data_IF_207612334564
#
_entry.id   IF_207612334564
#
_cell.length_a   1.000
_cell.length_b   1.000
_cell.length_c   1.000
_cell.angle_alpha   90.00
_cell.angle_beta   90.00
_cell.angle_gamma   90.00
#
_symmetry.space_group_name_H-M   'P 1'
#
loop_
_entity.id
_entity.type
_entity.pdbx_description
1 polymer ?
#
# COMPACT_ATOMS: atom_id res chain seq x y z
N UNK A 1 -8.80 30.00 -55.23
CA UNK A 1 -9.85 29.27 -53.96
C UNK A 1 -8.48 28.95 -53.06
N UNK A 2 -9.23 29.59 -51.50
CA UNK A 2 -8.18 29.75 -50.54
C UNK A 2 -9.08 28.43 -49.28
N UNK A 3 -8.42 27.42 -49.27
CA UNK A 3 -8.83 26.61 -48.34
C UNK A 3 -8.64 26.89 -46.85
N UNK A 4 -9.88 27.12 -45.93
CA UNK A 4 -9.63 27.63 -45.01
C UNK A 4 -9.64 26.77 -43.83
N UNK A 5 -8.44 26.12 -43.61
CA UNK A 5 -8.84 25.36 -42.39
C UNK A 5 -8.69 25.86 -40.84
N UNK A 6 -9.95 25.59 -40.36
CA UNK A 6 -10.55 26.16 -38.63
C UNK A 6 -9.44 25.25 -37.83
N UNK A 7 -8.84 26.19 -37.42
CA UNK A 7 -7.94 25.40 -36.26
C UNK A 7 -9.35 25.03 -35.28
N UNK A 8 -9.08 23.94 -34.83
CA UNK A 8 -9.83 23.28 -33.60
C UNK A 8 -9.39 23.70 -32.54
N UNK A 9 -10.35 24.43 -31.96
CA UNK A 9 -9.83 25.48 -30.61
C UNK A 9 -10.11 24.58 -29.26
N UNK A 10 -9.11 24.03 -28.55
CA UNK A 10 -9.46 23.06 -27.34
C UNK A 10 -10.98 23.74 -26.50
N UNK A 11 -11.90 22.86 -26.21
CA UNK A 11 -12.87 22.82 -25.56
C UNK A 11 -12.97 22.79 -24.32
N UNK A 12 -12.36 24.26 -23.64
CA UNK A 12 -12.20 24.26 -21.86
C UNK A 12 -13.50 23.74 -21.29
N UNK A 13 -14.30 24.36 -21.69
CA UNK A 13 -15.93 23.82 -20.88
C UNK A 13 -16.16 22.43 -20.85
N UNK A 14 -15.61 21.47 -21.99
CA UNK A 14 -16.06 20.06 -21.60
C UNK A 14 -15.44 19.47 -20.62
N UNK A 15 -13.86 20.31 -20.92
CA UNK A 15 -12.88 19.52 -19.73
C UNK A 15 -12.68 19.75 -18.47
N UNK A 16 -13.49 20.95 -18.30
CA UNK A 16 -13.71 21.67 -16.95
C UNK A 16 -15.03 21.10 -16.34
N UNK A 17 -16.01 20.71 -17.05
CA UNK A 17 -17.17 19.58 -16.44
C UNK A 17 -16.82 18.44 -16.19
N UNK A 18 -15.89 17.80 -17.19
CA UNK A 18 -15.54 16.69 -16.82
C UNK A 18 -14.57 16.32 -15.84
N UNK A 19 -13.51 17.29 -15.39
CA UNK A 19 -12.84 17.32 -14.10
C UNK A 19 -13.67 17.66 -12.86
N UNK A 20 -14.65 18.50 -13.08
CA UNK A 20 -15.64 18.67 -11.26
C UNK A 20 -16.20 17.50 -11.47
N UNK A 21 -17.10 16.42 -12.40
CA UNK A 21 -17.39 15.75 -12.26
C UNK A 21 -16.72 14.35 -11.63
N UNK A 22 -15.83 14.01 -12.05
CA UNK A 22 -14.10 13.44 -11.57
C UNK A 22 -14.16 13.29 -10.35
N UNK A 23 -13.77 15.01 -9.72
CA UNK A 23 -13.60 15.55 -8.69
C UNK A 23 -14.94 15.27 -7.46
N UNK A 24 -16.12 15.37 -8.00
CA UNK A 24 -16.92 14.81 -7.32
C UNK A 24 -17.35 13.63 -7.04
N UNK A 25 -17.01 12.99 -8.05
CA UNK A 25 -17.05 10.95 -7.74
C UNK A 25 -16.11 10.67 -6.86
N UNK A 26 -14.85 10.94 -7.09
CA UNK A 26 -13.67 10.89 -6.51
C UNK A 26 -14.08 11.02 -4.48
N UNK A 27 -14.74 12.58 -4.49
CA UNK A 27 -15.07 13.13 -3.33
C UNK A 27 -16.13 12.30 -2.77
N UNK A 28 -17.52 11.53 -3.26
CA UNK A 28 -18.14 10.56 -2.99
C UNK A 28 -17.95 9.58 -2.51
N UNK A 29 -16.57 8.81 -3.24
CA UNK A 29 -15.88 7.48 -3.04
C UNK A 29 -15.31 7.80 -1.80
N UNK A 30 -14.20 8.60 -1.79
CA UNK A 30 -13.21 8.83 -0.72
C UNK A 30 -14.09 9.44 0.44
N UNK A 31 -15.19 9.96 0.71
CA UNK A 31 -16.29 10.44 1.76
C UNK A 31 -17.14 8.97 2.43
N UNK A 32 -17.40 8.16 1.01
CA UNK A 32 -18.10 7.17 1.34
C UNK A 32 -17.14 5.61 2.47
N UNK A 33 -15.60 6.18 1.37
CA UNK A 33 -15.05 5.33 2.09
C UNK A 33 -14.46 5.97 3.54
N UNK A 34 -14.47 6.68 3.79
CA UNK A 34 -14.11 7.64 5.21
C UNK A 34 -15.13 7.36 6.55
N UNK A 35 -16.42 7.17 6.14
CA UNK A 35 -17.45 6.85 6.61
C UNK A 35 -17.29 5.28 7.05
N UNK A 36 -17.23 4.74 5.87
CA UNK A 36 -17.36 3.48 6.20
C UNK A 36 -16.07 2.46 6.76
N UNK A 37 -14.97 3.56 6.75
CA UNK A 37 -13.67 3.09 7.71
C UNK A 37 -13.98 3.32 8.95
N UNK A 38 -14.23 4.53 9.24
CA UNK A 38 -15.01 5.53 10.67
C UNK A 38 -15.60 3.75 11.21
N UNK A 39 -16.72 3.57 10.34
CA UNK A 39 -17.26 2.15 11.11
C UNK A 39 -17.07 0.90 11.37
N UNK A 40 -15.84 0.83 10.62
CA UNK A 40 -14.98 -0.45 10.80
C UNK A 40 -14.61 -0.38 12.13
N UNK A 41 -13.69 0.50 12.22
CA UNK A 41 -12.73 0.70 13.38
C UNK A 41 -13.11 0.75 14.79
N UNK A 42 -15.01 1.03 14.78
CA UNK A 42 -15.57 1.33 15.74
C UNK A 42 -15.99 -0.17 16.25
N UNK A 43 -15.40 -1.37 15.88
CA UNK A 43 -15.58 -2.76 15.84
C UNK A 43 -14.40 -3.47 15.57
N UNK A 44 -14.17 -4.52 16.49
CA UNK A 44 -13.40 -5.08 16.68
C UNK A 44 -13.00 -5.98 15.87
N UNK A 45 -14.30 -6.73 15.76
CA UNK A 45 -14.50 -8.12 14.49
C UNK A 45 -14.46 -7.26 13.04
N UNK A 46 -15.04 -6.35 12.66
CA UNK A 46 -14.97 -5.77 11.33
C UNK A 46 -13.64 -5.36 11.23
N UNK A 47 -12.79 -4.62 12.15
CA UNK A 47 -11.42 -4.59 11.84
C UNK A 47 -10.31 -5.69 11.69
N UNK A 48 -10.58 -6.52 12.22
CA UNK A 48 -9.61 -7.89 11.95
C UNK A 48 -10.41 -7.98 11.06
N UNK A 49 -11.34 -8.54 10.52
CA UNK A 49 -11.55 -8.79 9.33
C UNK A 49 -11.30 -8.09 8.18
N UNK A 50 -11.33 -6.78 7.90
CA UNK A 50 -11.03 -6.34 7.07
C UNK A 50 -9.28 -5.96 7.01
N UNK A 51 -9.16 -5.74 7.62
CA UNK A 51 -7.29 -6.34 7.59
C UNK A 51 -6.76 -8.08 7.00
N UNK A 52 -7.70 -8.84 7.48
CA UNK A 52 -7.44 -10.40 6.97
C UNK A 52 -7.68 -10.15 5.16
N UNK A 53 -9.13 -9.73 5.17
CA UNK A 53 -9.61 -9.51 3.79
C UNK A 53 -8.25 -9.03 3.04
N UNK A 54 -7.68 -7.74 3.22
CA UNK A 54 -6.86 -7.72 2.64
C UNK A 54 -5.92 -8.31 2.15
N UNK A 55 -4.91 -8.79 3.08
CA UNK A 55 -4.00 -9.96 3.35
C UNK A 55 -4.24 -11.28 2.34
N UNK A 56 -5.89 -11.96 2.61
CA UNK A 56 -6.32 -13.28 2.60
C UNK A 56 -6.30 -12.91 0.94
N UNK A 57 -7.01 -11.95 0.27
CA UNK A 57 -7.81 -12.03 -1.35
C UNK A 57 -6.70 -11.22 -2.24
N UNK A 58 -5.49 -10.52 -1.75
CA UNK A 58 -5.02 -10.01 -2.78
C UNK A 58 -3.09 -9.96 -2.25
N UNK A 59 -2.92 -10.61 -1.10
CA UNK A 59 -1.84 -10.59 -0.46
C UNK A 59 -1.14 -8.77 -0.02
N UNK A 60 -2.45 -8.05 -0.23
CA UNK A 60 -1.60 -6.90 0.14
C UNK A 60 -1.87 -6.30 1.57
N UNK A 61 -0.37 -6.43 2.06
CA UNK A 61 -0.27 -6.14 3.36
C UNK A 61 -0.12 -4.65 3.45
N UNK A 62 0.80 -3.95 2.71
CA UNK A 62 0.67 -2.38 1.94
C UNK A 62 -0.97 -1.72 3.00
N UNK A 63 -2.07 -2.19 2.16
CA UNK A 63 -3.60 -1.64 2.00
C UNK A 63 -4.03 -2.09 3.28
N UNK A 64 -3.45 -3.11 4.29
CA UNK A 64 -3.81 -3.99 5.32
C UNK A 64 -3.55 -3.23 6.53
N UNK A 65 -2.14 -2.02 6.47
CA UNK A 65 -1.84 -1.83 7.55
C UNK A 65 -2.52 -0.48 7.60
N UNK A 66 -3.50 0.12 7.02
CA UNK A 66 -4.80 1.33 6.99
C UNK A 66 -5.39 0.69 8.51
N UNK A 67 -5.71 -0.43 8.88
CA UNK A 67 -5.88 -0.95 10.09
C UNK A 67 -5.18 -0.69 10.97
N UNK A 68 -3.91 -0.92 10.99
CA UNK A 68 -3.21 -1.43 12.05
C UNK A 68 -2.81 0.03 12.99
N UNK A 69 -1.97 -0.40 14.28
CA UNK A 69 -1.73 0.88 15.54
C UNK A 69 -0.64 1.98 14.65
N UNK A 70 -0.10 1.70 13.63
CA UNK A 70 0.71 2.29 12.71
C UNK A 70 0.18 3.30 12.18
N UNK A 71 -1.10 3.31 11.54
CA UNK A 71 -2.34 4.36 10.97
C UNK A 71 -2.72 5.26 12.10
N UNK A 72 -2.34 5.17 13.41
CA UNK A 72 -2.91 5.71 14.66
C UNK A 72 -2.69 7.23 14.45
N UNK A 73 -1.28 7.90 14.37
CA UNK A 73 -1.12 9.32 14.98
C UNK A 73 -1.07 9.58 13.59
N UNK A 74 -0.88 9.14 12.26
CA UNK A 74 -0.60 10.02 11.50
C UNK A 74 -1.14 8.81 10.14
N UNK A 75 -1.42 9.60 9.04
CA UNK A 75 -1.58 8.60 7.59
C UNK A 75 -0.90 7.38 7.49
N UNK A 76 -1.38 6.29 7.30
CA UNK A 76 -0.73 5.54 6.69
C UNK A 76 1.02 6.02 6.31
N UNK A 77 0.48 6.27 5.10
CA UNK A 77 1.65 7.15 3.63
C UNK A 77 2.35 7.96 4.50
N UNK A 78 1.64 9.15 5.32
CA UNK A 78 2.59 9.81 5.80
C UNK A 78 3.63 9.61 6.98
N UNK A 79 3.64 8.80 7.67
CA UNK A 79 4.49 7.37 8.36
C UNK A 79 5.35 6.95 7.66
N UNK A 80 4.83 6.12 6.27
CA UNK A 80 5.90 5.90 5.73
C UNK A 80 7.35 7.15 5.22
N UNK A 81 6.32 7.88 4.86
CA UNK A 81 7.17 9.37 4.07
C UNK A 81 8.27 9.87 5.29
N UNK A 82 7.71 9.84 6.73
CA UNK A 82 8.22 10.30 7.65
C UNK A 82 9.76 9.57 8.22
N UNK A 83 9.19 8.01 8.08
CA UNK A 83 10.49 7.40 8.33
C UNK A 83 11.67 6.78 7.27
N UNK A 84 10.71 6.14 5.78
CA UNK A 84 11.79 5.88 5.36
C UNK A 84 12.05 6.77 4.02
N UNK A 85 11.56 7.75 3.87
CA UNK A 85 11.51 8.70 2.59
C UNK A 85 12.27 9.77 2.44
N UNK A 86 11.80 10.86 3.72
CA UNK A 86 12.64 12.02 4.14
C UNK A 86 13.66 11.56 4.23
N UNK A 87 14.63 10.69 4.85
CA UNK A 87 15.70 10.02 5.10
C UNK A 87 16.62 9.99 3.75
N UNK A 88 16.23 9.74 2.87
CA UNK A 88 16.43 9.85 1.56
C UNK A 88 16.59 10.96 0.87
N UNK A 89 15.48 11.39 1.03
CA UNK A 89 15.05 12.95 0.34
C UNK A 89 16.06 14.56 0.57
N UNK A 90 16.31 14.37 1.72
CA UNK A 90 16.65 15.30 2.80
C UNK A 90 17.73 15.25 3.35
N UNK A 91 18.92 15.33 3.22
CA UNK A 91 20.27 15.60 3.62
C UNK A 91 20.06 16.14 5.79
N UNK A 92 20.32 15.65 6.17
CA UNK A 92 20.22 15.83 7.48
C UNK A 92 18.82 15.80 8.18
N UNK A 93 17.86 15.12 7.40
CA UNK A 93 16.78 15.06 7.94
C UNK A 93 16.76 13.88 9.05
N UNK A 94 16.15 14.14 10.36
CA UNK A 94 15.68 12.99 11.23
C UNK A 94 14.28 13.12 11.57
N UNK A 95 13.89 12.04 12.00
CA UNK A 95 11.91 12.11 12.43
C UNK A 95 11.90 12.39 13.86
N UNK A 96 11.06 13.29 14.11
CA UNK A 96 10.69 14.02 14.85
C UNK A 96 11.22 15.41 14.72
N UNK A 97 12.25 15.66 14.04
CA UNK A 97 12.64 17.12 14.10
C UNK A 97 11.80 18.32 13.59
N UNK A 98 11.36 19.26 14.14
CA UNK A 98 10.77 20.73 14.26
C UNK A 98 10.42 20.76 12.65
N UNK A 99 9.23 21.20 12.77
CA UNK A 99 9.43 22.35 11.34
C UNK A 99 10.25 23.46 10.98
N UNK A 100 10.37 24.09 11.58
CA UNK A 100 11.59 24.73 11.46
C UNK A 100 12.97 24.66 11.02
N UNK A 101 13.24 23.28 11.63
CA UNK A 101 14.59 22.58 11.64
C UNK A 101 14.26 21.98 10.68
N UNK A 102 12.94 21.26 9.78
CA UNK A 102 13.03 20.63 8.50
C UNK A 102 12.68 21.72 7.23
N UNK A 103 11.70 22.94 7.27
CA UNK A 103 11.92 23.89 6.48
C UNK A 103 13.33 24.47 6.25
N UNK A 104 14.39 24.36 7.09
CA UNK A 104 15.74 25.05 6.80
C UNK A 104 16.94 24.15 6.16
N UNK A 105 16.39 22.77 5.79
CA UNK A 105 16.56 21.65 4.92
C UNK A 105 16.20 21.53 3.99
N UNK A 106 14.70 21.74 3.45
CA UNK A 106 14.37 21.75 2.51
C UNK A 106 15.08 21.90 1.20
N UNK A 107 15.57 22.98 1.12
CA UNK A 107 16.26 23.91 -0.03
C UNK A 107 17.61 22.93 -0.48
N UNK A 108 18.10 22.10 0.66
CA UNK A 108 18.87 21.12 0.13
C UNK A 108 18.29 19.93 -0.23
N UNK A 109 17.24 19.34 -0.04
CA UNK A 109 16.67 18.15 -0.63
C UNK A 109 16.66 18.02 -2.26
N UNK A 110 16.93 16.31 -2.28
CA UNK A 110 16.67 15.60 -3.24
C UNK A 110 15.63 16.53 -4.58
N UNK A 111 14.52 16.77 -3.96
CA UNK A 111 12.73 17.00 -5.03
C UNK A 111 13.36 18.08 -5.68
N UNK A 112 14.37 18.98 -5.54
CA UNK A 112 14.80 19.99 -5.97
C UNK A 112 15.10 20.02 -7.83
N UNK A 113 14.83 21.00 -8.67
CA UNK A 113 14.95 21.23 -10.01
C UNK A 113 16.33 20.83 -10.06
N UNK A 114 17.10 21.51 -9.50
CA UNK A 114 18.48 21.18 -9.61
C UNK A 114 19.12 19.94 -9.82
N UNK A 115 18.43 18.83 -9.62
CA UNK A 115 18.93 17.65 -9.24
C UNK A 115 18.39 17.03 -10.23
N UNK A 116 17.09 17.56 -11.04
CA UNK A 116 16.56 16.87 -12.39
C UNK A 116 17.12 16.95 -13.68
N UNK A 117 17.31 15.91 -14.44
CA UNK A 117 17.97 15.87 -15.75
C UNK A 117 16.86 16.48 -16.73
N UNK A 118 17.52 16.62 -18.14
CA UNK A 118 16.33 16.47 -18.98
C UNK A 118 15.50 15.09 -19.45
N UNK A 119 15.71 14.29 -19.01
CA UNK A 119 14.92 13.26 -19.27
C UNK A 119 13.84 12.97 -18.01
N UNK A 120 14.27 13.78 -16.91
CA UNK A 120 12.94 13.46 -15.71
C UNK A 120 11.95 14.71 -15.98
N UNK A 121 12.63 16.03 -16.63
CA UNK A 121 11.56 16.71 -17.20
C UNK A 121 10.56 16.94 -18.06
N UNK A 122 11.08 15.76 -18.93
CA UNK A 122 10.53 15.11 -20.19
C UNK A 122 9.92 13.53 -20.15
N UNK A 123 9.63 13.06 -19.19
CA UNK A 123 9.24 11.68 -18.45
C UNK A 123 7.60 11.98 -19.11
N UNK A 124 7.34 10.92 -19.74
CA UNK A 124 5.66 10.58 -20.33
C UNK A 124 4.78 9.94 -19.38
N UNK A 125 6.05 8.97 -18.32
CA UNK A 125 5.99 7.93 -17.86
C UNK A 125 6.34 6.45 -18.25
N UNK A 126 7.09 6.45 -18.98
CA UNK A 126 7.86 5.71 -20.09
C UNK A 126 9.02 4.98 -18.63
N UNK A 127 9.57 5.94 -18.14
CA UNK A 127 10.72 6.33 -17.57
C UNK A 127 10.07 5.06 -15.83
N UNK A 128 9.19 6.11 -15.15
CA UNK A 128 8.63 5.36 -14.56
C UNK A 128 7.81 4.31 -14.19
N UNK A 129 7.65 3.78 -15.22
CA UNK A 129 6.79 2.54 -15.34
C UNK A 129 8.05 1.87 -15.37
N UNK A 130 9.18 1.86 -16.32
CA UNK A 130 10.55 1.06 -16.18
C UNK A 130 11.26 0.96 -14.88
N UNK A 131 11.02 1.72 -14.21
CA UNK A 131 11.56 1.81 -12.73
C UNK A 131 10.88 1.08 -11.95
N UNK A 132 9.53 1.00 -11.90
CA UNK A 132 8.60 0.24 -10.74
C UNK A 132 8.50 -1.73 -11.94
N UNK A 133 9.01 -1.39 -13.50
CA UNK A 133 9.42 -2.71 -13.81
C UNK A 133 10.53 -3.56 -12.81
N UNK A 134 11.62 -2.54 -12.78
CA UNK A 134 13.02 -3.22 -12.42
C UNK A 134 12.58 -3.14 -10.86
N UNK A 135 11.63 -2.64 -10.57
CA UNK A 135 11.56 -2.87 -8.91
C UNK A 135 11.14 -4.41 -8.54
N UNK A 136 10.12 -4.53 -9.26
CA UNK A 136 8.92 -5.42 -9.14
C UNK A 136 9.74 -6.58 -8.48
N UNK A 137 10.87 -7.33 -8.90
CA UNK A 137 11.90 -8.44 -8.85
C UNK A 137 12.08 -8.70 -7.39
N UNK A 138 12.80 -7.22 -7.34
CA UNK A 138 13.25 -7.18 -5.80
C UNK A 138 12.09 -6.96 -4.61
N UNK A 139 10.63 -6.33 -5.42
CA UNK A 139 9.85 -6.14 -4.29
C UNK A 139 9.13 -7.76 -3.98
N UNK A 140 9.27 -8.64 -5.15
CA UNK A 140 8.92 -10.02 -4.73
C UNK A 140 9.86 -10.65 -3.78
N UNK A 141 11.36 -10.39 -3.55
CA UNK A 141 12.09 -10.76 -2.91
C UNK A 141 11.96 -10.62 -1.30
N UNK A 142 11.58 -9.25 -1.34
CA UNK A 142 11.64 -8.67 -0.33
C UNK A 142 9.54 -9.04 0.66
N UNK A 143 9.22 -9.44 -0.08
CA UNK A 143 7.94 -10.07 0.27
C UNK A 143 8.05 -11.80 0.89
N UNK A 144 9.02 -12.22 -0.23
CA UNK A 144 9.32 -13.64 0.50
C UNK A 144 10.33 -13.51 1.59
N UNK A 145 10.97 -12.69 1.82
CA UNK A 145 12.01 -13.00 2.81
C UNK A 145 11.29 -12.04 3.91
N UNK A 146 10.76 -10.89 3.95
CA UNK A 146 10.38 -10.35 5.04
C UNK A 146 8.72 -10.48 5.85
N UNK A 147 7.72 -11.08 4.51
CA UNK A 147 6.59 -10.64 4.52
C UNK A 147 5.87 -9.21 4.94
N UNK A 148 4.85 -9.04 5.68
CA UNK A 148 4.49 -7.55 6.22
C UNK A 148 4.68 -8.01 7.67
N UNK A 149 5.29 -8.66 8.20
CA UNK A 149 5.29 -8.83 9.80
C UNK A 149 6.41 -8.08 10.19
N UNK A 150 7.75 -7.97 9.12
CA UNK A 150 9.14 -7.06 9.26
C UNK A 150 8.55 -5.72 7.91
N UNK A 151 8.25 -4.95 8.11
CA UNK A 151 7.67 -4.10 7.12
C UNK A 151 8.87 -2.78 7.17
N UNK A 152 9.31 -2.44 8.91
CA UNK A 152 10.52 -1.61 8.36
C UNK A 152 11.98 -2.05 7.52
N UNK A 153 12.08 -3.52 7.59
CA UNK A 153 13.14 -4.17 6.53
C UNK A 153 12.17 -4.11 4.81
N UNK A 154 11.35 -4.24 4.57
CA UNK A 154 10.75 -4.16 3.43
C UNK A 154 10.70 -2.48 2.98
N UNK A 155 10.23 -1.69 3.84
CA UNK A 155 10.53 0.22 3.47
C UNK A 155 11.71 0.43 3.59
N UNK A 156 12.69 -0.12 3.82
CA UNK A 156 14.08 0.63 4.40
C UNK A 156 15.13 -0.45 3.40
N UNK A 157 14.87 -1.42 3.13
CA UNK A 157 15.72 -1.78 1.83
C UNK A 157 14.91 -1.60 0.17
N UNK A 158 13.57 -1.78 0.33
CA UNK A 158 13.26 -0.92 -0.74
C UNK A 158 13.09 0.35 -1.25
N UNK A 159 13.14 1.43 -0.75
CA UNK A 159 13.72 2.43 -1.38
C UNK A 159 15.27 2.84 -1.17
N UNK A 160 15.80 2.35 -0.29
CA UNK A 160 17.58 2.50 -0.88
C UNK A 160 17.27 1.60 -2.07
N UNK A 161 16.87 0.37 -2.46
CA UNK A 161 17.37 0.01 -4.11
C UNK A 161 16.71 1.01 -5.16
N UNK A 162 15.63 1.46 -4.69
CA UNK A 162 14.51 2.31 -5.93
C UNK A 162 15.49 3.68 -5.93
N UNK A 163 16.47 4.33 -4.73
CA UNK A 163 17.33 5.15 -5.34
C UNK A 163 18.55 5.17 -6.09
N UNK A 164 18.81 3.63 -6.10
CA UNK A 164 20.19 3.62 -7.21
C UNK A 164 19.21 2.89 -8.21
N UNK A 165 17.83 2.20 -8.48
CA UNK A 165 17.67 2.04 -9.62
C UNK A 165 16.87 3.13 -10.66
N UNK A 166 16.40 4.36 -9.56
CA UNK A 166 16.04 5.70 -10.72
C UNK A 166 17.21 6.15 -11.16
N UNK A 167 18.34 6.40 -10.37
CA UNK A 167 19.74 6.89 -10.73
C UNK A 167 20.06 6.52 -12.18
N UNK A 168 19.83 4.84 -12.05
CA UNK A 168 20.44 3.77 -12.71
C UNK A 168 19.88 4.61 -14.76
N UNK A 169 18.22 4.77 -14.59
CA UNK A 169 17.28 4.83 -15.64
C UNK A 169 17.04 6.46 -15.92
N UNK A 170 16.94 7.22 -14.39
CA UNK A 170 16.63 8.51 -15.41
C UNK A 170 18.22 9.62 -15.51
N UNK A 171 19.25 8.79 -14.80
CA UNK A 171 20.62 9.62 -15.32
C UNK A 171 20.64 10.91 -14.41
N UNK A 172 20.22 10.92 -12.93
CA UNK A 172 20.40 11.93 -12.27
C UNK A 172 19.47 11.46 -11.15
N UNK A 173 19.89 12.98 -9.88
CA UNK A 173 20.23 12.90 -8.48
C UNK A 173 18.66 12.75 -7.87
N UNK A 174 17.72 13.21 -8.77
CA UNK A 174 16.49 14.03 -8.11
C UNK A 174 15.79 12.63 -7.39
N UNK A 175 14.96 13.20 -6.12
CA UNK A 175 14.27 12.34 -5.66
C UNK A 175 13.06 12.91 -5.06
N UNK A 176 11.94 12.29 -5.06
CA UNK A 176 10.53 13.25 -4.52
C UNK A 176 9.66 11.84 -4.23
N UNK A 177 9.21 12.20 -2.78
CA UNK A 177 8.42 11.07 -2.20
C UNK A 177 7.15 10.63 -3.72
N UNK A 178 6.35 11.46 -4.06
CA UNK A 178 5.54 10.71 -5.16
C UNK A 178 6.02 10.12 -6.22
N UNK A 179 7.21 10.03 -6.39
CA UNK A 179 7.69 8.82 -7.83
C UNK A 179 8.37 7.57 -6.75
N UNK A 180 9.22 7.82 -5.49
CA UNK A 180 9.12 6.78 -4.41
C UNK A 180 7.92 5.73 -4.31
N UNK A 181 7.00 6.76 -3.91
CA UNK A 181 5.41 5.87 -3.79
C UNK A 181 4.97 5.49 -4.97
N UNK A 182 4.90 5.96 -6.08
CA UNK A 182 4.25 5.55 -7.52
C UNK A 182 4.74 4.30 -7.60
N UNK A 183 6.45 4.10 -7.77
CA UNK A 183 6.70 2.96 -7.78
C UNK A 183 6.26 1.75 -7.14
N UNK A 184 5.97 2.04 -5.61
CA UNK A 184 6.12 0.87 -4.39
C UNK A 184 4.39 0.58 -4.92
N UNK A 185 4.05 1.57 -5.14
CA UNK A 185 2.31 1.18 -5.18
C UNK A 185 2.20 0.53 -6.28
N UNK A 186 2.53 0.63 -7.49
CA UNK A 186 2.86 -0.07 -8.93
C UNK A 186 2.80 -1.42 -8.72
N UNK A 187 4.38 -1.55 -7.59
CA UNK A 187 4.94 -3.20 -7.34
C UNK A 187 4.14 -3.89 -6.50
N UNK A 188 3.35 -3.29 -5.08
CA UNK A 188 2.15 -3.89 -4.90
C UNK A 188 1.15 -4.02 -5.38
N UNK A 189 0.49 -3.12 -6.52
CA UNK A 189 -0.36 -3.54 -7.09
C UNK A 189 -0.09 -4.74 -8.25
N UNK A 190 0.68 -4.73 -8.82
CA UNK A 190 1.58 -6.29 -9.62
C UNK A 190 1.56 -7.31 -9.00
N UNK A 191 1.81 -6.99 -7.70
CA UNK A 191 2.12 -8.11 -6.63
C UNK A 191 0.38 -9.15 -6.51
N UNK A 192 -0.29 -8.02 -5.80
CA UNK A 192 -2.06 -8.30 -5.86
C UNK A 192 -2.46 -9.05 -7.37
N UNK A 193 -2.04 -8.33 -8.30
CA UNK A 193 -2.38 -8.93 -9.51
C UNK A 193 -1.66 -10.21 -9.66
N UNK A 194 -0.72 -10.62 -9.55
CA UNK A 194 0.25 -12.18 -9.51
C UNK A 194 -0.65 -12.85 -8.36
N UNK A 195 -1.42 -12.38 -7.50
CA UNK A 195 -2.31 -13.23 -6.70
C UNK A 195 -3.52 -13.54 -7.32
N UNK A 196 -3.80 -12.55 -7.95
CA UNK A 196 -5.38 -12.59 -8.13
C UNK A 196 -5.74 -13.10 -9.96
N UNK A 197 -4.76 -12.96 -10.61
CA UNK A 197 -4.96 -12.74 -12.29
C UNK A 197 -5.44 -11.06 -12.56
N UNK A 198 -5.65 -10.77 -13.61
CA UNK A 198 -6.06 -9.79 -14.58
C UNK A 198 -7.58 -9.85 -15.20
N UNK A 199 -8.23 -9.21 -15.51
CA UNK A 199 -8.80 -9.24 -16.97
C UNK A 199 -8.49 -8.11 -18.16
N UNK A 200 -8.76 -8.49 -18.96
CA UNK A 200 -8.23 -7.61 -20.03
C UNK A 200 -9.18 -6.18 -20.12
N UNK A 201 -8.58 -5.17 -20.06
CA UNK A 201 -8.88 -3.61 -19.84
C UNK A 201 -9.07 -3.11 -21.55
N UNK A 202 -9.80 -2.59 -22.00
CA UNK A 202 -9.81 -1.54 -23.29
C UNK A 202 -9.68 -0.13 -22.43
N UNK A 203 -8.65 0.63 -23.64
CA UNK A 203 -8.19 2.01 -23.64
C UNK A 203 -9.99 2.79 -24.10
N UNK A 204 -10.09 3.66 -23.48
CA UNK A 204 -11.47 4.90 -24.40
C UNK A 204 -12.26 4.66 -25.78
N UNK A 205 -11.08 4.16 -26.43
CA UNK A 205 -11.26 3.75 -27.72
C UNK A 205 -11.92 2.53 -28.25
N UNK A 206 -12.24 1.86 -27.36
CA UNK A 206 -12.22 0.24 -27.09
C UNK A 206 -11.34 -0.56 -27.86
N UNK A 207 -10.57 -0.30 -28.18
CA UNK A 207 -9.26 -1.00 -29.12
C UNK A 207 -7.82 -1.07 -28.32
N UNK A 208 -7.69 -0.13 -28.03
CA UNK A 208 -6.17 0.05 -27.56
C UNK A 208 -6.58 -1.10 -25.99
N UNK A 209 -5.66 -2.63 -25.82
CA UNK A 209 -5.30 -3.21 -24.92
C UNK A 209 -4.59 -2.52 -23.89
N UNK A 210 -4.73 -1.83 -22.59
CA UNK A 210 -4.25 -1.48 -21.55
C UNK A 210 -3.65 -2.01 -20.33
N UNK A 211 -4.44 -2.98 -20.10
CA UNK A 211 -3.97 -3.86 -19.26
C UNK A 211 -4.55 -5.69 -20.61
N UNK A 212 -3.28 -6.39 -20.30
CA UNK A 212 -3.84 -8.20 -20.99
C UNK A 212 -4.06 -8.94 -19.48
N UNK A 213 -5.31 -9.92 -20.17
CA UNK A 213 -5.65 -11.12 -19.26
C UNK A 213 -4.41 -11.59 -18.51
N UNK A 214 -4.44 -11.54 -17.59
CA UNK A 214 -3.50 -12.95 -16.86
C UNK A 214 -4.58 -14.18 -16.18
N UNK A 215 -3.49 -15.00 -15.80
CA UNK A 215 -3.97 -16.00 -14.73
C UNK A 215 -3.08 -15.82 -13.58
N UNK A 216 -3.93 -15.82 -12.31
CA UNK A 216 -3.24 -15.27 -11.03
C UNK A 216 -2.88 -16.66 -10.02
N UNK A 217 -1.86 -16.91 -9.30
CA UNK A 217 -1.95 -18.16 -8.38
C UNK A 217 -3.21 -18.66 -8.13
N UNK A 218 -4.34 -17.92 -7.53
CA UNK A 218 -5.62 -18.48 -6.69
C UNK A 218 -6.62 -19.17 -7.79
N UNK A 219 -6.42 -18.11 -8.82
CA UNK A 219 -6.87 -19.07 -10.14
C UNK A 219 -6.43 -20.40 -10.52
N UNK A 220 -5.04 -20.69 -10.96
CA UNK A 220 -4.25 -21.76 -10.75
C UNK A 220 -4.75 -22.82 -9.88
N UNK A 221 -4.60 -22.80 -8.24
CA UNK A 221 -4.97 -23.26 -7.54
C UNK A 221 -6.47 -23.47 -7.13
N UNK A 222 -7.58 -22.69 -7.75
CA UNK A 222 -8.82 -22.66 -7.27
C UNK A 222 -9.70 -22.91 -8.49
N UNK A 223 -8.98 -22.42 -9.86
CA UNK A 223 -10.11 -22.24 -11.01
C UNK A 223 -10.42 -20.95 -11.32
N UNK A 224 -10.58 -19.91 -12.48
CA UNK A 224 -10.55 -18.95 -12.70
C UNK A 224 -12.01 -18.53 -12.65
N UNK A 225 -12.63 -19.12 -11.86
CA UNK A 225 -14.18 -18.41 -11.48
C UNK A 225 -13.81 -18.31 -9.49
N UNK A 226 -12.63 -19.13 -8.80
CA UNK A 226 -12.66 -18.69 -7.53
C UNK A 226 -13.21 -17.32 -7.33
N UNK A 227 -13.95 -17.42 -5.65
CA UNK A 227 -13.81 -16.63 -4.58
C UNK A 227 -13.71 -16.96 -3.22
N UNK A 228 -12.85 -16.21 -2.46
CA UNK A 228 -12.57 -16.07 -1.07
C UNK A 228 -13.59 -15.03 -1.07
N UNK A 229 -13.77 -15.89 0.39
CA UNK A 229 -14.75 -14.79 1.33
C UNK A 229 -13.81 -14.79 2.17
N UNK A 230 -13.95 -13.61 3.71
CA UNK A 230 -13.35 -13.29 4.77
C UNK A 230 -14.46 -13.58 5.97
N UNK A 231 -14.37 -14.14 6.77
CA UNK A 231 -15.14 -14.02 8.26
C UNK A 231 -14.72 -14.44 9.16
N UNK A 232 -14.81 -13.35 10.38
CA UNK A 232 -14.46 -14.33 11.87
C UNK A 232 -15.24 -15.24 12.60
N UNK A 233 -14.59 -16.25 12.81
CA UNK A 233 -15.39 -17.63 13.18
C UNK A 233 -14.92 -17.49 15.01
N UNK A 234 -14.21 -16.67 15.63
CA UNK A 234 -13.76 -16.65 16.86
C UNK A 234 -13.34 -15.06 17.13
N UNK A 235 -13.90 -14.76 18.44
CA UNK A 235 -13.82 -13.59 19.03
C UNK A 235 -13.63 -13.79 20.44
N UNK A 236 -12.30 -13.17 21.05
CA UNK A 236 -11.71 -13.72 22.83
C UNK A 236 -11.45 -12.23 22.74
N UNK A 237 -11.66 -11.96 24.02
CA UNK A 237 -11.08 -11.05 25.37
C UNK A 237 -9.87 -11.12 25.47
N UNK A 238 -9.18 -10.54 25.36
CA UNK A 238 -7.66 -10.50 26.75
C UNK A 238 -7.87 -10.19 27.73
N UNK A 239 -8.35 -11.17 28.61
CA UNK A 239 -8.25 -11.52 30.05
C UNK A 239 -7.15 -10.21 30.76
N UNK A 240 -5.91 -10.53 30.33
CA UNK A 240 -5.01 -10.28 31.29
C UNK A 240 -4.43 -9.13 30.62
N UNK A 241 -5.01 -7.99 30.49
CA UNK A 241 -4.46 -6.68 29.57
C UNK A 241 -2.82 -6.28 30.34
N UNK A 242 -2.72 -6.30 31.55
CA UNK A 242 -1.37 -5.88 31.51
C UNK A 242 -0.43 -6.36 31.17
N UNK A 243 -0.42 -7.85 31.14
CA UNK A 243 0.55 -8.64 30.85
C UNK A 243 0.50 -8.82 29.40
N UNK A 244 -0.71 -8.67 28.20
CA UNK A 244 -0.44 -8.24 27.42
C UNK A 244 0.48 -7.03 26.97
N UNK A 245 0.03 -5.25 27.44
CA UNK A 245 0.88 -4.40 27.35
C UNK A 245 2.02 -4.60 27.78
N UNK A 246 2.68 -5.13 28.36
CA UNK A 246 4.07 -5.60 29.13
C UNK A 246 4.75 -6.21 27.80
N UNK A 247 3.96 -6.58 27.31
CA UNK A 247 4.51 -7.36 25.79
C UNK A 247 5.68 -6.98 24.67
N UNK A 248 4.70 -5.85 24.70
CA UNK A 248 4.51 -4.57 23.40
C UNK A 248 6.00 -3.70 23.80
N UNK A 249 6.56 -3.66 22.44
CA UNK A 249 7.96 -2.62 22.18
C UNK A 249 7.61 -1.14 22.53
N UNK A 250 7.97 -0.64 23.53
CA UNK A 250 7.61 0.51 23.81
C UNK A 250 8.43 1.40 22.77
N UNK A 251 9.23 1.12 22.30
CA UNK A 251 10.36 1.62 21.06
C UNK A 251 8.89 1.89 19.96
N UNK A 252 9.22 0.65 19.41
CA UNK A 252 7.98 0.40 18.22
C UNK A 252 6.34 1.36 18.55
N UNK A 253 5.93 1.37 19.87
CA UNK A 253 4.61 2.28 20.10
C UNK A 253 5.22 3.57 19.98
N UNK A 254 6.21 3.96 20.39
CA UNK A 254 6.69 5.68 20.44
C UNK A 254 6.67 5.82 18.69
N UNK A 255 6.85 5.07 17.46
CA UNK A 255 7.07 5.31 16.72
C UNK A 255 5.58 5.48 15.93
N UNK A 256 4.67 4.82 16.71
CA UNK A 256 3.15 5.26 16.05
C UNK A 256 2.71 6.25 16.72
N UNK A 257 3.25 6.77 18.05
CA UNK A 257 3.00 7.95 18.64
C UNK A 257 1.76 7.43 19.97
N UNK A 258 2.08 6.53 19.80
CA UNK A 258 0.85 5.81 21.18
C UNK A 258 2.38 5.15 22.08
N UNK A 259 1.44 4.95 23.50
CA UNK A 259 2.08 4.54 24.33
C UNK A 259 1.21 2.90 24.94
N UNK A 260 1.57 2.48 25.80
CA UNK A 260 0.82 1.30 26.35
C UNK A 260 -0.46 1.18 26.54
N UNK A 261 -0.13 2.47 27.26
CA UNK A 261 -1.45 3.23 28.45
C UNK A 261 -2.49 4.20 27.93
N UNK A 262 -2.29 3.76 26.55
CA UNK A 262 -3.53 4.48 25.63
C UNK A 262 -4.30 2.89 25.25
N UNK A 263 -4.01 2.05 25.05
CA UNK A 263 -4.45 0.93 25.50
C UNK A 263 -5.93 0.51 26.03
N UNK A 264 -7.29 0.15 26.37
CA UNK A 264 -7.84 0.12 26.93
C UNK A 264 -8.41 -1.34 27.11
N UNK A 265 -8.66 -2.00 26.23
CA UNK A 265 -8.81 -3.26 25.56
C UNK A 265 -8.12 -4.09 24.72
N UNK A 266 -8.15 -5.44 24.48
CA UNK A 266 -7.72 -6.69 23.66
C UNK A 266 -8.43 -7.34 23.37
N UNK A 267 -8.82 -7.86 22.16
CA UNK A 267 -9.00 -8.95 21.97
C UNK A 267 -8.41 -9.96 20.27
N UNK A 268 -8.42 -11.15 20.57
CA UNK A 268 -7.92 -12.11 19.42
C UNK A 268 -8.96 -12.11 18.62
N UNK A 269 -9.02 -12.23 17.17
CA UNK A 269 -9.80 -12.34 16.34
C UNK A 269 -9.39 -13.22 15.78
N UNK A 270 -10.11 -14.42 15.23
CA UNK A 270 -9.88 -15.50 14.32
C UNK A 270 -10.21 -15.39 12.97
N UNK A 271 -10.24 -15.09 12.01
CA UNK A 271 -10.38 -14.65 10.80
C UNK A 271 -10.40 -15.74 9.88
N UNK A 272 -11.27 -16.47 8.94
CA UNK A 272 -11.04 -17.61 7.92
C UNK A 272 -11.55 -16.59 6.69
N UNK A 273 -10.74 -17.70 5.87
CA UNK A 273 -10.69 -17.21 4.34
C UNK A 273 -11.72 -18.80 4.06
N UNK A 274 -12.51 -18.64 3.35
CA UNK A 274 -13.21 -19.92 2.69
C UNK A 274 -13.35 -19.22 1.15
N UNK A 275 -13.51 -20.66 0.45
CA UNK A 275 -14.07 -20.91 -1.17
C UNK A 275 -15.71 -20.86 -0.74
N UNK A 276 -16.34 -20.82 -1.87
CA UNK A 276 -17.67 -20.77 -2.21
C UNK A 276 -18.42 -22.31 -2.08
N UNK A 277 -17.74 -23.46 -1.87
CA UNK A 277 -17.71 -24.44 -1.31
C UNK A 277 -17.52 -24.92 0.11
N UNK A 278 -17.13 -23.94 0.95
CA UNK A 278 -16.81 -23.93 2.49
C UNK A 278 -15.57 -24.34 2.36
N UNK A 279 -14.32 -24.80 1.56
CA UNK A 279 -13.35 -25.04 1.76
C UNK A 279 -12.35 -24.03 2.35
N UNK A 280 -12.02 -24.08 3.60
CA UNK A 280 -10.86 -22.94 4.36
C UNK A 280 -9.15 -22.60 3.59
N UNK A 281 -9.13 -21.95 3.19
CA UNK A 281 -8.40 -21.54 2.42
C UNK A 281 -6.77 -21.29 3.27
N UNK A 282 -7.17 -20.39 4.35
CA UNK A 282 -6.51 -20.20 5.52
C UNK A 282 -7.33 -19.70 6.29
N UNK A 283 -6.46 -19.47 7.82
CA UNK A 283 -6.67 -19.45 9.21
C UNK A 283 -6.17 -18.18 9.60
N UNK A 284 -6.20 -17.09 10.40
CA UNK A 284 -5.43 -16.12 10.96
C UNK A 284 -5.99 -15.53 11.90
N UNK A 285 -5.21 -15.49 12.95
CA UNK A 285 -5.39 -14.89 14.58
C UNK A 285 -5.24 -13.35 14.49
N UNK A 286 -6.05 -12.24 14.40
CA UNK A 286 -5.93 -11.16 14.35
C UNK A 286 -6.38 -10.69 15.47
N UNK A 287 -4.67 -9.93 16.29
CA UNK A 287 -4.88 -9.03 17.07
C UNK A 287 -5.66 -7.40 16.93
N UNK A 288 -6.19 -7.57 18.13
CA UNK A 288 -6.86 -5.99 18.03
C UNK A 288 -6.66 -5.41 19.65
N UNK A 289 -6.77 -4.18 19.45
CA UNK A 289 -6.29 -2.82 20.52
C UNK A 289 -7.40 -1.74 20.23
N UNK A 290 -8.05 -1.46 21.73
CA UNK A 290 -8.61 -0.12 22.00
C UNK A 290 -7.58 0.81 22.33
N UNK A 291 -8.08 1.80 21.27
CA UNK A 291 -7.33 3.09 21.22
C UNK A 291 -8.42 4.29 21.36
N UNK A 292 -9.06 5.07 22.68
CA UNK A 292 -9.90 5.15 23.06
C UNK A 292 -10.89 5.10 22.47
N UNK A 293 -11.70 5.44 21.31
CA UNK A 293 -13.22 4.31 20.57
C UNK A 293 -12.58 3.61 19.67
N UNK A 294 -10.84 3.69 18.80
CA UNK A 294 -11.23 3.01 17.92
C UNK A 294 -10.23 1.59 18.20
N UNK A 295 -10.52 0.65 17.56
CA UNK A 295 -10.29 -0.35 17.46
C UNK A 295 -8.82 -0.49 15.95
N UNK A 296 -8.12 -0.85 16.69
CA UNK A 296 -6.51 -1.21 15.59
C UNK A 296 -6.06 -2.26 15.37
N UNK A 297 -5.47 -2.62 14.40
CA UNK A 297 -4.83 -4.28 14.40
C UNK A 297 -3.60 -4.05 15.26
N UNK A 298 -3.08 -4.86 16.15
CA UNK A 298 -2.20 -4.92 16.71
C UNK A 298 -0.97 -5.71 15.63
N UNK A 299 -0.17 -4.94 14.66
CA UNK A 299 0.40 -4.97 13.75
C UNK A 299 2.02 -5.92 14.30
N UNK A 300 2.34 -5.70 15.74
CA UNK A 300 3.41 -6.36 16.69
C UNK A 300 3.25 -7.57 16.94
N UNK A 301 1.51 -8.32 17.19
CA UNK A 301 1.40 -9.42 17.72
C UNK A 301 0.90 -9.88 16.93
N UNK A 302 0.30 -9.80 15.48
CA UNK A 302 -0.40 -10.55 14.37
C UNK A 302 0.46 -10.75 13.59
N UNK A 303 0.59 -12.40 13.15
CA UNK A 303 1.39 -12.88 12.54
C UNK A 303 1.00 -13.37 11.23
N UNK A 304 1.23 -12.52 9.88
CA UNK A 304 0.92 -12.80 8.81
C UNK A 304 1.77 -13.93 7.18
N UNK A 305 3.10 -13.56 8.35
CA UNK A 305 4.06 -14.28 7.53
C UNK A 305 3.78 -15.81 6.89
N UNK A 306 3.05 -16.30 7.84
CA UNK A 306 2.63 -18.05 7.40
C UNK A 306 2.14 -17.74 5.79
N UNK A 307 1.35 -16.63 5.99
CA UNK A 307 0.27 -16.34 4.86
C UNK A 307 1.07 -16.27 3.38
N UNK A 308 2.33 -15.60 3.13
CA UNK A 308 3.27 -15.29 2.83
C UNK A 308 3.90 -16.17 2.06
N UNK A 309 4.32 -17.01 2.85
CA UNK A 309 5.52 -17.92 2.76
C UNK A 309 4.58 -19.44 2.41
N UNK A 310 3.46 -19.57 2.32
CA UNK A 310 3.09 -20.93 2.54
C UNK A 310 2.22 -20.36 1.16
N UNK A 311 0.78 -19.85 1.61
CA UNK A 311 -0.35 -19.68 0.54
C UNK A 311 0.42 -19.33 -0.53
N UNK A 312 0.85 -18.00 -0.46
CA UNK A 312 1.61 -17.36 -1.57
C UNK A 312 2.90 -17.29 -2.20
N UNK A 313 3.65 -18.37 -1.80
CA UNK A 313 4.93 -19.10 -1.98
C UNK A 313 5.15 -19.20 -3.79
N UNK A 314 4.03 -19.56 -4.31
CA UNK A 314 3.98 -19.31 -5.76
C UNK A 314 4.47 -18.16 -6.58
N UNK A 315 4.18 -17.25 -5.99
CA UNK A 315 4.57 -15.69 -6.41
C UNK A 315 6.45 -15.73 -6.73
N UNK A 316 6.37 -15.36 -7.96
CA UNK A 316 8.00 -15.39 -8.50
C UNK A 316 8.31 -14.00 -8.91
N UNK A 317 9.24 -13.53 -8.99
CA UNK A 317 10.08 -12.33 -9.70
C UNK A 317 9.60 -12.65 -11.60
N UNK A 318 9.79 -13.55 -11.83
CA UNK A 318 9.63 -14.25 -13.21
C UNK A 318 7.78 -13.79 -13.86
N UNK A 319 7.58 -12.76 -13.99
CA UNK A 319 6.49 -12.54 -15.03
C UNK A 319 7.17 -13.18 -16.41
N UNK A 320 6.59 -14.59 -16.37
CA UNK A 320 6.94 -14.85 -18.14
C UNK A 320 6.16 -14.05 -18.79
N UNK A 321 6.50 -13.37 -19.29
CA UNK A 321 7.12 -12.50 -20.28
C UNK A 321 6.52 -13.56 -21.79
N UNK A 322 5.31 -13.82 -21.68
CA UNK A 322 4.66 -14.75 -22.85
C UNK A 322 4.17 -13.57 -24.40
#
# INVERSE_FOLDING_TARGET
MAENKTKKGFNYKLYAAVAVLLVAVVLVVTTGYAFKSRYIQFDPEKTAVNYADTVLQRGDGYNAYNYTMAAKSEKYGDFIRIYYMYPLIYPGYEAGMSDEEFDAIQDNGYNNEKYQSDATLNDDGTLAGQLADRMYPYFVELINTYGWDDYDSIYTNYFARLVEERKAVFGDDYLDDEVMFTAFESNVSSYGNAVTGTEEVLGEDEKTVIQEKSIGLYQELYGEDYAITTAAVSTQEIADIDSYKAALDPEVLETYGITADDISAAQCVTVQGTLADGTVVASLDVYVVQIGNTWYVDNTTTVTNPIYAELLSGITAEAELV
#
